data_IF_725458749562
#
_entry.id   IF_725458749562
#
_cell.length_a   1.000
_cell.length_b   1.000
_cell.length_c   1.000
_cell.angle_alpha   90.00
_cell.angle_beta   90.00
_cell.angle_gamma   90.00
#
_symmetry.space_group_name_H-M   'P 1'
#
loop_
_entity.id
_entity.type
_entity.pdbx_description
1 polymer ?
#
# COMPACT_ATOMS: atom_id res chain seq x y z
N UNK A 1 18.40 -7.49 6.11
CA UNK A 1 17.46 -6.19 5.75
C UNK A 1 15.80 -6.51 6.57
N UNK A 2 16.52 -5.02 6.83
CA UNK A 2 15.09 -4.18 7.89
C UNK A 2 13.77 -3.53 6.27
N UNK A 3 13.09 -4.15 6.66
CA UNK A 3 11.79 -3.59 5.93
C UNK A 3 11.05 -2.69 6.91
N UNK A 4 10.86 -1.84 6.74
CA UNK A 4 9.70 -1.05 8.21
C UNK A 4 8.30 -1.33 7.12
N UNK A 5 7.86 -2.26 8.12
CA UNK A 5 6.58 -3.24 7.92
C UNK A 5 5.57 -2.29 8.77
N UNK A 6 4.81 -1.44 7.62
CA UNK A 6 3.90 -0.67 8.32
C UNK A 6 2.02 -1.34 8.13
N UNK A 7 1.85 -0.97 9.77
CA UNK A 7 0.78 -1.83 9.76
C UNK A 7 -0.50 -0.64 9.95
N UNK A 8 -1.20 -0.94 9.15
CA UNK A 8 -2.56 0.12 9.26
C UNK A 8 -4.06 -0.74 10.02
N UNK A 9 -4.40 0.06 10.83
CA UNK A 9 -5.51 -0.38 11.51
C UNK A 9 -6.72 -0.13 11.12
N UNK A 10 -7.55 -1.05 10.83
CA UNK A 10 -8.75 -0.80 9.81
C UNK A 10 -10.04 -1.11 10.57
N UNK A 11 -9.73 -1.09 11.63
CA UNK A 11 -10.73 -1.44 12.82
C UNK A 11 -11.77 -2.61 12.33
N UNK A 12 -13.08 -1.87 12.00
CA UNK A 12 -14.17 -3.00 11.40
C UNK A 12 -14.87 -3.22 10.34
N UNK A 13 -13.59 -2.66 9.56
CA UNK A 13 -14.09 -2.30 8.11
C UNK A 13 -13.39 -3.22 7.11
N UNK A 14 -14.16 -3.59 6.43
CA UNK A 14 -13.96 -5.29 5.40
C UNK A 14 -13.69 -5.10 3.97
N UNK A 15 -12.90 -3.72 3.66
CA UNK A 15 -12.91 -3.49 2.10
C UNK A 15 -11.73 -2.25 2.53
N UNK A 16 -10.31 -2.13 1.57
CA UNK A 16 -10.06 -1.05 1.54
C UNK A 16 -10.21 -0.46 0.36
N UNK A 17 -10.90 0.17 -0.21
CA UNK A 17 -10.83 1.60 -1.31
C UNK A 17 -9.86 2.21 -1.83
N UNK A 18 -8.40 2.17 -1.26
CA UNK A 18 -7.28 2.55 -2.05
C UNK A 18 -6.27 2.75 -1.24
N UNK A 19 -5.32 2.61 -1.16
CA UNK A 19 -3.79 2.62 -1.48
C UNK A 19 -2.75 3.69 -2.47
N UNK A 20 -2.21 4.49 -1.72
CA UNK A 20 -1.89 5.09 -2.79
C UNK A 20 -0.21 5.44 -1.97
N UNK A 21 0.71 5.53 -2.96
CA UNK A 21 1.75 5.72 -2.49
C UNK A 21 2.78 6.65 -3.72
N UNK A 22 3.27 7.35 -3.30
CA UNK A 22 4.44 9.04 -3.62
C UNK A 22 5.47 8.50 -3.36
N UNK A 23 6.20 8.13 -4.39
CA UNK A 23 7.83 8.13 -4.75
C UNK A 23 8.43 9.18 -4.83
N UNK A 24 10.09 8.91 -4.49
CA UNK A 24 10.74 10.19 -4.13
C UNK A 24 10.88 10.55 -6.22
N UNK A 25 10.57 9.63 -6.61
CA UNK A 25 10.75 9.82 -8.47
C UNK A 25 9.83 10.89 -8.80
N UNK A 26 8.91 11.45 -8.36
CA UNK A 26 7.25 11.75 -8.03
C UNK A 26 6.42 11.01 -8.50
N UNK A 27 6.97 9.99 -9.18
CA UNK A 27 5.98 8.79 -9.82
C UNK A 27 4.85 8.20 -8.48
N UNK A 28 3.66 8.83 -8.62
CA UNK A 28 2.36 8.04 -7.66
C UNK A 28 1.81 7.35 -8.12
N UNK A 29 1.54 5.72 -7.36
CA UNK A 29 1.75 4.35 -7.44
C UNK A 29 0.24 4.09 -6.58
N UNK A 30 -1.02 3.37 -7.54
CA UNK A 30 -2.05 3.52 -6.75
C UNK A 30 -2.98 2.46 -7.17
N UNK A 31 -3.19 1.87 -5.75
CA UNK A 31 -4.07 0.14 -5.79
C UNK A 31 -5.46 0.04 -5.18
N UNK A 32 -6.32 -0.15 -5.95
CA UNK A 32 -7.51 -0.07 -5.52
C UNK A 32 -8.55 -1.36 -5.21
N UNK A 33 -9.21 -1.47 -4.70
CA UNK A 33 -10.45 -2.61 -4.00
C UNK A 33 -9.30 -3.95 -3.36
N UNK A 34 -8.67 -3.07 -2.35
CA UNK A 34 -7.82 -4.49 -1.94
C UNK A 34 -8.56 -5.23 -0.65
N UNK A 35 -8.12 -6.39 -0.40
CA UNK A 35 -8.85 -7.25 0.81
C UNK A 35 -8.03 -6.68 1.92
N UNK A 36 -8.80 -6.70 3.35
CA UNK A 36 -8.10 -6.27 4.47
C UNK A 36 -7.29 -7.66 5.01
N UNK A 37 -6.40 -7.59 5.99
CA UNK A 37 -5.55 -8.60 6.71
C UNK A 37 -4.39 -9.09 5.60
N UNK A 38 -3.65 -8.73 5.03
CA UNK A 38 -2.97 -9.07 3.80
C UNK A 38 -1.62 -8.13 3.92
N UNK A 39 -0.25 -8.57 3.73
CA UNK A 39 0.78 -7.51 3.32
C UNK A 39 0.62 -7.11 2.18
N UNK A 40 0.69 -6.32 1.61
CA UNK A 40 0.85 -5.81 0.36
C UNK A 40 2.23 -5.42 -0.17
N UNK A 41 2.61 -5.98 -0.85
CA UNK A 41 4.36 -5.43 -1.04
C UNK A 41 4.00 -4.22 -2.43
N UNK A 42 4.45 -3.26 -2.21
CA UNK A 42 5.29 -2.02 -3.00
C UNK A 42 6.43 -2.06 -3.55
N UNK A 43 6.70 -1.23 -4.48
CA UNK A 43 7.95 -1.46 -5.38
C UNK A 43 7.26 -0.41 -6.18
N UNK A 44 8.36 0.26 -6.54
CA UNK A 44 8.52 2.12 -7.20
C UNK A 44 8.67 1.07 -8.80
N UNK A 45 7.60 1.09 -9.20
CA UNK A 45 7.79 0.84 -10.73
C UNK A 45 8.83 2.03 -11.65
N UNK A 46 9.63 0.77 -12.44
CA UNK A 46 10.05 1.12 -13.35
C UNK A 46 9.78 2.49 -14.19
N UNK A 47 10.54 3.64 -14.60
CA UNK A 47 9.89 4.57 -15.04
C UNK A 47 9.77 4.44 -16.88
#
# INVERSE_FOLDING_TARGET
MNCIDLHFGLGSATKIDRIEVQWPSGVMQVSEDIEPNRTVEVVEPAS
#
